data_IF_996542115476
#
_entry.id   IF_996542115476
#
_cell.length_a   1.000
_cell.length_b   1.000
_cell.length_c   1.000
_cell.angle_alpha   90.00
_cell.angle_beta   90.00
_cell.angle_gamma   90.00
#
_symmetry.space_group_name_H-M   'P 1'
#
loop_
_entity.id
_entity.type
_entity.pdbx_description
1 polymer ?
#
# COMPACT_ATOMS: atom_id res chain seq x y z
N UNK A 1 18.35 -3.11 0.71
CA UNK A 1 16.57 -2.96 1.38
C UNK A 1 16.23 -3.70 2.59
N UNK A 2 15.94 -2.52 3.45
CA UNK A 2 15.83 -3.30 5.16
C UNK A 2 14.60 -3.81 5.23
N UNK A 3 14.80 -4.59 6.26
CA UNK A 3 13.56 -6.00 6.88
C UNK A 3 12.82 -4.73 7.84
N UNK A 4 12.95 -3.65 8.50
CA UNK A 4 11.95 -3.13 8.37
C UNK A 4 11.03 -2.29 8.33
N UNK A 5 11.49 -1.90 6.56
CA UNK A 5 9.88 -1.37 5.73
C UNK A 5 9.06 -2.20 5.28
N UNK A 6 9.59 -3.76 5.54
CA UNK A 6 8.53 -4.99 4.69
C UNK A 6 7.58 -5.53 5.78
N UNK A 7 7.33 -4.26 6.78
CA UNK A 7 6.18 -5.37 7.94
C UNK A 7 5.12 -4.22 8.03
N UNK A 8 5.37 -2.95 6.83
CA UNK A 8 3.70 -1.92 6.96
C UNK A 8 2.57 -2.45 6.46
N UNK A 9 2.52 -3.10 5.33
CA UNK A 9 1.15 -3.48 4.90
C UNK A 9 0.73 -4.89 5.69
N UNK A 10 1.12 -5.50 6.30
CA UNK A 10 0.93 -6.20 7.13
C UNK A 10 0.11 -6.06 7.96
N UNK A 11 0.31 -5.53 8.66
CA UNK A 11 -0.42 -4.91 9.39
C UNK A 11 -1.85 -3.81 9.28
N UNK A 12 -1.73 -3.07 8.10
CA UNK A 12 -2.91 -2.67 7.61
C UNK A 12 -4.14 -4.00 7.04
N UNK A 13 -3.51 -5.30 6.72
CA UNK A 13 -4.65 -6.15 6.89
C UNK A 13 -4.99 -6.66 7.61
N UNK A 14 -4.23 -6.94 8.49
CA UNK A 14 -4.19 -7.54 9.94
C UNK A 14 -5.44 -6.83 11.28
N UNK A 15 -5.21 -6.03 11.19
CA UNK A 15 -6.45 -4.63 11.75
C UNK A 15 -7.80 -4.46 11.29
N UNK A 16 -8.19 -5.09 10.35
CA UNK A 16 -9.53 -5.37 10.05
C UNK A 16 -10.06 -6.79 10.66
N UNK A 17 -10.46 -6.27 11.73
CA UNK A 17 -11.10 -7.01 12.57
C UNK A 17 -12.40 -8.35 11.91
N UNK A 18 -11.68 -9.34 11.95
CA UNK A 18 -12.54 -10.65 11.32
C UNK A 18 -13.41 -10.96 12.24
N UNK A 19 -14.41 -10.09 12.90
CA UNK A 19 -15.23 -10.35 13.78
C UNK A 19 -16.56 -10.75 12.81
N UNK A 20 -16.53 -10.87 11.93
CA UNK A 20 -17.66 -10.75 11.59
C UNK A 20 -18.10 -11.99 10.05
N UNK A 21 -17.18 -12.87 9.40
CA UNK A 21 -17.60 -13.87 8.79
C UNK A 21 -19.13 -14.78 8.71
N UNK A 22 -19.60 -14.07 8.25
CA UNK A 22 -20.71 -14.86 8.44
C UNK A 22 -20.81 -16.44 8.09
N UNK A 23 -21.24 -17.35 8.83
CA UNK A 23 -21.48 -18.68 8.85
C UNK A 23 -22.30 -18.54 7.60
N UNK A 24 -21.72 -19.52 6.34
CA UNK A 24 -22.44 -19.59 5.39
C UNK A 24 -22.86 -21.03 5.74
N UNK A 25 -24.27 -21.98 5.93
CA UNK A 25 -24.67 -22.73 6.28
C UNK A 25 -24.24 -24.11 5.52
N UNK A 26 -23.36 -24.48 6.39
CA UNK A 26 -22.79 -26.17 5.72
C UNK A 26 -24.33 -27.27 5.24
N UNK A 27 -24.98 -27.69 4.52
CA UNK A 27 -25.06 -28.80 4.01
C UNK A 27 -25.02 -28.88 2.56
N UNK A 28 -24.56 -29.76 1.79
CA UNK A 28 -24.74 -30.31 0.64
C UNK A 28 -23.76 -31.34 0.54
N UNK A 29 -23.63 -32.52 0.11
CA UNK A 29 -22.92 -33.83 -0.27
C UNK A 29 -22.38 -34.07 -1.06
N UNK A 30 -21.22 -34.68 -1.29
CA UNK A 30 -20.11 -35.48 -2.22
C UNK A 30 -18.71 -34.82 -2.32
N UNK A 31 -18.34 -34.97 -2.81
CA UNK A 31 -16.42 -34.88 -2.97
C UNK A 31 -16.25 -33.50 -4.11
N UNK A 32 -17.17 -33.40 -5.03
CA UNK A 32 -17.44 -32.58 -5.84
C UNK A 32 -18.09 -31.05 -5.36
N UNK A 33 -18.32 -31.09 -4.43
CA UNK A 33 -18.83 -30.24 -3.50
C UNK A 33 -17.76 -29.22 -2.52
N UNK A 34 -16.81 -30.50 -2.18
CA UNK A 34 -15.86 -29.30 -1.06
C UNK A 34 -14.96 -28.21 -2.59
N UNK A 35 -14.47 -28.88 -3.57
CA UNK A 35 -14.18 -27.99 -4.16
C UNK A 35 -14.87 -26.97 -5.06
N UNK A 36 -16.32 -27.09 -5.06
CA UNK A 36 -16.80 -25.76 -5.36
C UNK A 36 -17.02 -24.97 -4.16
N UNK A 37 -17.26 -25.40 -3.01
CA UNK A 37 -17.18 -24.82 -1.78
C UNK A 37 -15.97 -23.92 -1.17
N UNK A 38 -14.78 -24.71 -1.84
CA UNK A 38 -13.32 -24.05 -1.54
C UNK A 38 -13.17 -22.65 -2.15
N UNK A 39 -13.51 -22.62 -3.53
CA UNK A 39 -14.09 -22.02 -5.29
C UNK A 39 -14.56 -20.46 -4.57
N UNK A 40 -15.96 -20.96 -3.82
CA UNK A 40 -16.59 -19.75 -3.14
C UNK A 40 -15.84 -19.22 -2.08
N UNK A 41 -15.53 -19.81 -1.66
CA UNK A 41 -15.04 -19.24 -0.08
C UNK A 41 -13.61 -17.93 -0.40
N UNK A 42 -12.65 -18.75 -1.67
CA UNK A 42 -11.81 -18.34 -1.99
C UNK A 42 -12.29 -16.92 -2.76
N UNK A 43 -13.13 -16.76 -3.46
CA UNK A 43 -13.62 -15.75 -4.25
C UNK A 43 -14.38 -15.01 -2.81
N UNK A 44 -15.42 -15.01 -2.19
CA UNK A 44 -15.62 -14.65 -1.27
C UNK A 44 -14.85 -13.49 -0.25
N UNK A 45 -13.70 -14.19 0.27
CA UNK A 45 -12.34 -13.86 0.70
C UNK A 45 -11.83 -12.84 -0.35
N UNK A 46 -11.67 -13.06 -1.34
CA UNK A 46 -10.96 -12.24 -2.51
C UNK A 46 -11.96 -10.80 -2.24
N UNK A 47 -12.86 -10.99 -2.50
CA UNK A 47 -13.93 -10.05 -2.59
C UNK A 47 -14.05 -8.83 -1.20
N UNK A 48 -13.95 -9.48 -0.36
CA UNK A 48 -13.85 -8.74 1.01
C UNK A 48 -12.55 -7.76 1.28
N UNK A 49 -11.69 -8.90 0.74
CA UNK A 49 -10.02 -7.85 1.32
C UNK A 49 -10.03 -7.26 0.06
N UNK A 50 -10.47 -7.07 -1.23
CA UNK A 50 -10.71 -5.92 -2.67
C UNK A 50 -11.34 -4.83 -2.15
N UNK A 51 -12.10 -5.56 -1.46
CA UNK A 51 -13.24 -4.21 -0.67
C UNK A 51 -12.81 -3.47 0.51
N UNK A 52 -12.50 -4.23 1.29
CA UNK A 52 -11.46 -3.58 2.28
C UNK A 52 -10.45 -2.51 1.74
N UNK A 53 -9.57 -2.85 0.94
CA UNK A 53 -8.27 -2.50 0.47
C UNK A 53 -9.08 -0.43 -0.79
N UNK A 54 -9.72 -1.12 -1.10
CA UNK A 54 -10.75 -0.21 -1.75
C UNK A 54 -11.16 1.03 -0.50
N UNK A 55 -11.62 0.37 0.25
CA UNK A 55 -12.34 1.32 1.28
C UNK A 55 -11.12 2.34 1.77
N UNK A 56 -9.93 1.81 2.13
CA UNK A 56 -9.07 1.82 3.11
C UNK A 56 -8.34 3.23 2.07
N UNK A 57 -7.82 2.68 0.80
CA UNK A 57 -7.88 3.25 -0.16
C UNK A 57 -8.31 4.78 -1.25
N UNK A 58 -10.08 4.48 -0.86
CA UNK A 58 -10.49 5.83 -1.27
C UNK A 58 -11.64 6.38 0.13
N UNK A 59 -11.29 5.93 1.19
CA UNK A 59 -12.06 6.95 2.33
C UNK A 59 -10.29 7.83 3.26
N UNK A 60 -10.95 8.76 3.98
CA UNK A 60 -10.29 9.64 5.04
C UNK A 60 -10.23 8.72 5.79
N UNK A 61 -11.04 8.15 6.49
CA UNK A 61 -11.07 6.69 7.88
C UNK A 61 -9.67 6.19 7.27
N UNK A 62 -9.60 5.44 6.01
CA UNK A 62 -8.80 4.70 5.95
C UNK A 62 -7.64 5.22 5.91
N UNK A 63 -7.22 6.34 4.90
CA UNK A 63 -6.16 7.02 5.08
C UNK A 63 -5.52 7.47 6.77
N UNK A 64 -6.76 7.94 7.94
CA UNK A 64 -6.21 8.09 8.98
C UNK A 64 -5.71 7.04 9.61
N UNK A 65 -6.73 5.60 9.59
CA UNK A 65 -6.10 4.29 10.17
C UNK A 65 -4.32 3.53 9.44
N UNK A 66 -4.45 4.20 7.83
CA UNK A 66 -2.79 4.01 7.14
C UNK A 66 -1.78 5.14 8.37
N UNK A 67 -1.93 5.72 8.08
CA UNK A 67 -1.16 6.86 8.69
C UNK A 67 -0.78 6.69 10.49
N UNK A 68 -1.95 6.17 10.96
CA UNK A 68 -1.52 5.75 12.23
C UNK A 68 -0.76 4.30 12.62
N UNK A 69 -1.16 3.59 12.00
CA UNK A 69 -0.26 2.36 11.46
C UNK A 69 1.14 2.71 11.41
N UNK A 70 1.39 3.39 9.93
CA UNK A 70 2.20 3.73 9.30
C UNK A 70 3.36 4.07 10.11
N UNK A 71 2.96 4.90 11.11
CA UNK A 71 3.92 5.91 12.06
C UNK A 71 4.21 4.95 13.35
N UNK A 72 3.33 4.01 13.31
CA UNK A 72 3.81 2.63 14.95
C UNK A 72 4.62 2.16 14.33
N UNK A 73 4.95 1.91 12.76
CA UNK A 73 6.25 0.43 12.26
C UNK A 73 6.78 1.52 12.26
N UNK A 74 7.07 2.48 11.44
CA UNK A 74 8.80 2.81 11.32
C UNK A 74 8.83 4.48 12.09
N UNK A 75 7.95 4.26 12.54
CA UNK A 75 8.47 5.53 14.18
C UNK A 75 8.10 7.02 13.15
N UNK A 76 7.95 7.86 13.77
CA UNK A 76 7.81 8.92 13.76
C UNK A 76 9.08 10.10 13.87
N UNK A 77 9.85 10.46 12.92
CA UNK A 77 10.75 11.98 13.29
C UNK A 77 10.34 13.19 14.22
N UNK A 78 10.80 13.51 15.63
CA UNK A 78 10.32 14.50 16.24
C UNK A 78 11.24 15.85 15.63
N UNK A 79 11.55 16.02 14.60
CA UNK A 79 11.82 16.85 13.38
C UNK A 79 10.73 17.98 13.36
N UNK A 80 10.30 18.84 13.43
CA UNK A 80 9.33 19.88 12.92
C UNK A 80 9.69 20.36 11.84
N UNK A 81 11.24 20.75 11.24
CA UNK A 81 11.61 21.39 10.07
C UNK A 81 11.20 20.19 8.88
N UNK A 82 12.09 18.98 9.71
CA UNK A 82 11.64 17.90 8.56
C UNK A 82 10.18 17.64 7.99
N UNK A 83 9.87 17.55 9.13
CA UNK A 83 7.80 17.59 9.28
C UNK A 83 7.29 18.66 8.38
N UNK A 84 7.73 19.57 8.58
CA UNK A 84 7.33 20.64 7.71
C UNK A 84 7.57 20.92 6.12
N UNK A 85 8.97 20.28 6.04
CA UNK A 85 9.64 20.66 4.89
C UNK A 85 8.72 19.23 3.84
N UNK A 86 8.58 18.18 4.24
CA UNK A 86 7.75 16.78 3.45
C UNK A 86 6.54 17.43 2.93
N UNK A 87 6.08 18.05 3.77
CA UNK A 87 4.02 18.58 3.70
C UNK A 87 4.53 19.68 2.78
N UNK A 88 5.30 20.51 2.86
CA UNK A 88 5.46 21.83 1.81
C UNK A 88 5.50 21.25 0.69
N UNK A 89 6.61 20.45 0.32
CA UNK A 89 6.90 19.68 -0.85
C UNK A 89 5.48 19.03 -1.59
N UNK A 90 4.79 17.98 -0.73
CA UNK A 90 3.70 17.18 -0.87
C UNK A 90 2.44 18.57 -1.22
N UNK A 91 2.65 18.89 -0.33
CA UNK A 91 1.49 20.10 -0.87
C UNK A 91 1.55 20.92 -1.97
N UNK A 92 2.59 21.56 -2.64
CA UNK A 92 2.74 21.85 -3.77
C UNK A 92 2.74 21.16 -4.85
N UNK A 93 2.92 19.50 -5.06
CA UNK A 93 3.23 18.82 -5.66
C UNK A 93 1.30 18.17 -5.81
N UNK A 94 0.59 18.36 -4.82
CA UNK A 94 -0.84 17.94 -5.00
C UNK A 94 -1.87 19.32 -5.64
N UNK A 95 -1.17 20.27 -6.09
CA UNK A 95 -1.43 21.51 -6.75
C UNK A 95 -1.26 21.50 -8.04
N UNK A 96 -0.04 20.30 -7.93
CA UNK A 96 -0.35 19.68 -9.80
C UNK A 96 -1.93 19.46 -10.36
N UNK A 97 -2.25 19.95 -11.46
CA UNK A 97 -3.14 19.59 -12.26
C UNK A 97 -3.38 17.94 -12.19
N UNK A 98 -2.45 17.36 -12.75
CA UNK A 98 -2.39 15.95 -12.80
C UNK A 98 -2.26 15.24 -11.53
N UNK A 99 -2.48 15.26 -9.91
CA UNK A 99 -2.88 15.34 -8.94
C UNK A 99 -4.53 15.07 -8.65
N UNK A 100 -4.90 13.72 -8.67
CA UNK A 100 -6.63 14.00 -8.99
C UNK A 100 -6.81 13.50 -7.45
N UNK A 101 -5.66 12.70 -6.40
CA UNK A 101 -6.03 12.66 -5.23
C UNK A 101 -5.31 13.25 -3.89
N UNK A 102 -6.12 12.97 -2.77
CA UNK A 102 -5.08 13.81 -1.65
C UNK A 102 -3.93 12.79 -0.88
N UNK A 103 -2.97 13.18 -0.52
CA UNK A 103 -1.72 12.21 -0.12
C UNK A 103 -1.47 13.19 1.41
N UNK A 104 -1.55 12.30 2.26
CA UNK A 104 -0.44 13.07 3.40
C UNK A 104 0.68 12.10 3.91
N UNK A 105 2.13 13.02 4.11
CA UNK A 105 3.07 12.59 4.22
C UNK A 105 3.84 12.61 5.72
N UNK A 106 4.73 11.99 5.77
CA UNK A 106 5.40 12.61 7.24
C UNK A 106 6.95 11.72 7.01
N UNK A 107 7.65 12.34 8.30
CA UNK A 107 9.16 11.98 7.94
C UNK A 107 9.06 11.28 9.12
N UNK A 108 10.36 9.75 9.10
CA UNK A 108 10.29 8.58 9.81
C UNK A 108 11.84 8.76 10.08
N UNK A 109 12.30 8.12 10.92
CA UNK A 109 13.63 8.27 11.72
C UNK A 109 14.72 7.62 10.91
N UNK A 110 14.43 6.27 10.07
CA UNK A 110 15.45 5.68 9.74
C UNK A 110 16.34 6.37 8.34
N UNK A 111 17.82 6.07 8.75
CA UNK A 111 18.82 6.45 8.02
C UNK A 111 18.60 5.63 7.10
N UNK A 112 17.97 4.59 6.55
CA UNK A 112 18.16 4.21 4.98
C UNK A 112 17.88 5.66 4.17
N UNK A 113 18.31 5.34 2.85
CA UNK A 113 17.79 6.30 1.62
C UNK A 113 16.57 6.04 1.28
N UNK A 114 15.40 5.93 1.67
CA UNK A 114 14.25 5.49 1.15
C UNK A 114 13.50 6.58 1.33
N UNK A 115 11.83 6.45 0.46
CA UNK A 115 10.73 7.20 0.77
C UNK A 115 9.91 5.79 0.07
N UNK A 116 8.67 5.43 0.24
CA UNK A 116 7.69 4.92 -0.14
C UNK A 116 6.19 5.47 0.07
N UNK A 117 5.30 4.77 -1.14
CA UNK A 117 4.03 5.26 -0.56
C UNK A 117 3.31 3.63 -0.11
N UNK A 118 1.97 4.13 0.64
CA UNK A 118 1.44 2.72 1.35
C UNK A 118 -0.02 2.99 0.79
N UNK A 119 -0.59 1.95 0.94
CA UNK A 119 -1.84 1.83 0.91
C UNK A 119 -2.99 3.03 1.88
N UNK A 120 -3.83 3.69 1.45
CA UNK A 120 -4.63 4.85 2.03
C UNK A 120 -3.95 6.37 1.55
N UNK A 121 -3.30 6.23 0.61
CA UNK A 121 -2.34 7.42 -0.28
C UNK A 121 -1.52 8.11 1.28
N UNK A 122 -0.61 7.50 1.98
CA UNK A 122 0.10 7.88 3.21
C UNK A 122 1.45 7.49 2.21
N UNK A 123 2.42 8.41 2.80
CA UNK A 123 3.55 8.89 2.31
C UNK A 123 4.60 8.75 3.43
N UNK A 124 5.47 7.58 3.38
CA UNK A 124 6.59 8.01 4.36
C UNK A 124 8.44 8.21 3.89
N UNK A 125 8.60 9.40 4.13
CA UNK A 125 10.00 9.96 4.10
C UNK A 125 11.31 9.67 5.06
N UNK A 126 11.98 8.67 4.45
CA UNK A 126 13.21 8.07 5.64
C UNK A 126 13.85 9.52 5.80
N UNK A 127 14.58 9.51 6.94
CA UNK A 127 15.72 10.88 7.22
C UNK A 127 17.03 10.76 6.61
N UNK A 128 17.26 9.27 5.77
CA UNK A 128 18.21 9.03 5.35
C UNK A 128 18.50 10.16 3.96
N UNK A 129 16.78 9.87 3.29
CA UNK A 129 16.37 10.84 2.28
C UNK A 129 16.24 12.03 2.44
N UNK A 130 16.00 12.52 3.45
CA UNK A 130 15.78 13.62 4.06
C UNK A 130 17.02 14.75 3.95
N UNK A 131 18.01 13.82 4.34
CA UNK A 131 19.91 14.57 4.70
C UNK A 131 20.17 14.22 3.88
N UNK A 132 20.20 13.42 2.38
CA UNK A 132 20.82 13.68 1.19
C UNK A 132 20.34 14.28 -0.03
N UNK A 133 18.91 14.54 0.38
CA UNK A 133 18.21 15.00 -1.42
C UNK A 133 17.93 16.50 -1.14
N UNK A 134 18.32 17.56 -1.92
CA UNK A 134 17.17 18.75 -1.62
C UNK A 134 16.27 18.69 -2.02
N UNK A 135 15.41 19.98 -2.23
CA UNK A 135 13.91 19.90 -1.96
C UNK A 135 13.59 19.27 -3.93
N UNK A 136 14.06 20.03 -4.85
CA UNK A 136 14.22 18.92 -6.35
C UNK A 136 14.22 17.79 -6.33
N UNK A 137 15.28 17.12 -5.91
CA UNK A 137 15.33 15.86 -6.00
C UNK A 137 14.40 15.36 -4.76
N UNK A 138 13.88 15.77 -4.09
CA UNK A 138 13.33 14.99 -3.25
C UNK A 138 11.57 15.37 -3.86
N UNK A 139 11.14 16.52 -4.09
CA UNK A 139 10.41 16.27 -4.92
C UNK A 139 9.68 15.51 -6.24
N UNK A 140 11.18 15.31 -6.74
CA UNK A 140 10.91 13.98 -7.72
C UNK A 140 10.69 12.84 -6.96
N UNK A 141 11.36 12.76 -6.20
CA UNK A 141 10.75 11.29 -5.52
C UNK A 141 9.61 11.24 -4.94
N UNK A 142 8.65 12.49 -4.48
CA UNK A 142 7.75 12.09 -4.09
C UNK A 142 6.72 12.24 -5.04
N UNK A 143 7.19 12.84 -6.07
CA UNK A 143 6.50 12.74 -7.30
C UNK A 143 6.24 11.32 -7.60
N UNK A 144 7.24 10.72 -8.32
CA UNK A 144 7.11 9.61 -8.57
C UNK A 144 6.20 8.58 -7.61
N UNK A 145 6.21 8.52 -6.12
CA UNK A 145 5.57 8.31 -5.42
C UNK A 145 4.17 8.13 -5.30
N UNK A 146 3.90 9.33 -5.42
CA UNK A 146 2.45 10.08 -6.20
C UNK A 146 1.88 9.26 -7.47
N UNK A 147 2.88 9.31 -8.23
CA UNK A 147 2.41 8.68 -9.94
C UNK A 147 1.71 7.08 -9.25
N UNK A 148 2.43 6.50 -8.42
CA UNK A 148 2.49 5.16 -8.24
C UNK A 148 0.65 4.80 -7.67
N UNK A 149 0.71 6.00 -6.46
CA UNK A 149 -0.80 6.08 -5.91
C UNK A 149 -1.88 6.48 -6.96
N UNK A 150 -1.52 7.70 -7.67
CA UNK A 150 -2.58 7.54 -9.00
C UNK A 150 -2.80 6.56 -9.71
N UNK A 151 -2.32 6.05 -10.35
CA UNK A 151 -2.57 4.91 -11.07
C UNK A 151 -3.12 3.50 -9.97
N UNK A 152 -2.61 3.44 -8.98
CA UNK A 152 -3.37 2.97 -7.88
C UNK A 152 -2.85 1.34 -8.17
N UNK A 153 -1.20 1.38 -7.74
CA UNK A 153 -0.34 0.02 -8.43
C UNK A 153 -0.32 -0.68 -6.99
N UNK A 154 -0.32 -0.07 -5.39
CA UNK A 154 -0.05 -0.95 -4.34
C UNK A 154 -1.48 -1.41 -4.49
N UNK A 155 -2.84 -0.60 -4.65
CA UNK A 155 -3.82 -1.33 -4.27
C UNK A 155 -4.03 -2.68 -5.21
N UNK A 156 -3.86 -2.31 -6.34
CA UNK A 156 -3.69 -3.52 -7.81
C UNK A 156 -2.94 -4.77 -7.37
N UNK A 157 -1.28 -3.93 -7.13
CA UNK A 157 -0.40 -5.06 -6.26
C UNK A 157 -1.17 -6.16 -5.58
N UNK A 158 -1.70 -5.57 -4.40
CA UNK A 158 -2.09 -6.43 -3.13
C UNK A 158 -3.04 -7.64 -3.68
N UNK A 159 -4.11 -6.75 -4.38
CA UNK A 159 -5.42 -7.78 -4.84
C UNK A 159 -5.05 -8.87 -5.92
N UNK A 160 -3.81 -8.46 -6.47
CA UNK A 160 -2.99 -9.51 -7.59
C UNK A 160 -2.82 -10.62 -6.56
N UNK A 161 -1.94 -10.46 -5.68
CA UNK A 161 -1.18 -11.60 -4.89
C UNK A 161 -1.75 -12.23 -3.71
N UNK A 162 -3.41 -11.38 -3.46
CA UNK A 162 -4.50 -11.93 -2.85
C UNK A 162 -5.21 -13.02 -3.64
N UNK A 163 -5.57 -12.65 -5.12
CA UNK A 163 -5.88 -13.76 -5.96
C UNK A 163 -5.33 -14.90 -6.27
N UNK A 164 -3.64 -14.18 -6.47
CA UNK A 164 -2.45 -15.35 -6.47
C UNK A 164 -2.72 -16.80 -5.68
N UNK A 165 -2.25 -16.42 -3.63
CA UNK A 165 -2.37 -16.98 -3.17
C UNK A 165 -3.50 -17.51 -3.11
N UNK A 166 -4.31 -17.16 -3.09
CA UNK A 166 -5.91 -18.43 -2.97
C UNK A 166 -6.21 -19.19 -3.96
N UNK A 167 -5.69 -18.81 -5.20
CA UNK A 167 -5.44 -19.93 -6.15
C UNK A 167 -4.50 -21.02 -5.99
N UNK A 168 -3.64 -20.49 -5.05
CA UNK A 168 -2.26 -21.74 -5.11
C UNK A 168 -2.94 -22.18 -3.76
N UNK A 169 -3.48 -21.83 -2.67
CA UNK A 169 -3.93 -22.46 -1.64
C UNK A 169 -5.29 -23.48 -1.69
N UNK A 170 -6.41 -22.99 -3.06
CA UNK A 170 -6.75 -23.63 -3.07
C UNK A 170 -7.05 -25.07 -4.32
N UNK A 171 -5.78 -24.94 -5.12
CA UNK A 171 -4.99 -26.06 -5.99
C UNK A 171 -4.38 -27.50 -4.52
N UNK A 172 -3.58 -26.81 -3.57
CA UNK A 172 -2.93 -27.15 -2.62
C UNK A 172 -4.09 -28.08 -1.67
N UNK A 173 -4.93 -27.52 -1.51
CA UNK A 173 -6.09 -28.39 -0.88
C UNK A 173 -6.53 -28.01 0.88
N UNK A 174 -5.49 -26.47 0.75
CA UNK A 174 -5.44 -25.70 2.25
C UNK A 174 -6.93 -24.96 2.60
N UNK A 175 -7.17 -24.96 3.39
CA UNK A 175 -8.16 -24.02 4.38
C UNK A 175 -7.89 -22.98 5.63
N UNK A 176 -7.30 -22.23 4.63
CA UNK A 176 -6.51 -21.42 5.76
C UNK A 176 -6.47 -19.81 5.49
N UNK A 177 -8.02 -19.03 5.58
CA UNK A 177 -7.66 -18.19 4.78
C UNK A 177 -6.73 -16.53 5.55
N UNK A 178 -6.89 -16.83 7.03
CA UNK A 178 -6.14 -15.98 7.48
C UNK A 178 -4.65 -15.37 7.53
N UNK A 179 -4.30 -17.00 7.89
CA UNK A 179 -2.41 -17.18 7.43
C UNK A 179 -1.97 -16.51 5.72
N UNK A 180 -3.04 -17.21 4.37
CA UNK A 180 -2.67 -16.76 3.42
C UNK A 180 -2.88 -15.36 3.54
N UNK A 181 -3.30 -14.66 3.85
CA UNK A 181 -3.63 -13.12 4.09
C UNK A 181 -2.46 -12.66 4.46
N UNK A 182 -2.07 -13.08 5.53
CA UNK A 182 -0.27 -12.64 6.74
C UNK A 182 0.39 -13.02 5.76
N UNK A 183 0.84 -14.17 4.85
CA UNK A 183 1.76 -13.97 4.22
C UNK A 183 1.92 -13.25 3.01
N UNK A 184 1.01 -12.80 2.01
CA UNK A 184 0.74 -12.12 0.98
C UNK A 184 0.75 -10.71 1.06
N UNK A 185 0.29 -10.23 2.35
CA UNK A 185 0.96 -9.13 2.66
C UNK A 185 1.93 -9.01 3.07
N UNK A 186 2.68 -9.63 3.97
CA UNK A 186 4.17 -10.00 4.64
C UNK A 186 5.01 -10.12 2.98
N UNK A 187 4.71 -10.84 2.11
CA UNK A 187 5.57 -11.01 0.79
C UNK A 187 5.49 -9.57 0.18
N UNK A 188 4.51 -9.20 -0.47
CA UNK A 188 4.32 -8.01 -1.26
C UNK A 188 4.79 -6.66 -0.90
N UNK A 189 4.90 -6.59 0.64
CA UNK A 189 5.50 -5.29 1.02
C UNK A 189 7.50 -5.79 0.72
N UNK A 190 7.83 -7.34 1.08
CA UNK A 190 9.20 -7.45 1.03
C UNK A 190 9.75 -7.42 -0.36
N UNK A 191 8.35 -7.93 -1.33
CA UNK A 191 9.00 -7.55 -2.69
C UNK A 191 8.18 -6.89 -3.66
N UNK A 192 8.28 -5.73 -2.89
CA UNK A 192 7.17 -4.70 -3.92
C UNK A 192 7.73 -4.36 -4.76
N UNK A 193 7.93 -5.00 -5.84
CA UNK A 193 8.51 -5.02 -7.15
C UNK A 193 7.22 -4.43 -7.84
N UNK A 194 6.84 -3.19 -8.26
CA UNK A 194 6.60 -2.75 -9.55
C UNK A 194 7.03 -3.41 -11.18
N UNK A 195 6.41 -3.68 -12.13
CA UNK A 195 6.42 -4.18 -13.64
C UNK A 195 7.59 -2.84 -14.34
N UNK A 196 8.20 -3.15 -15.39
CA UNK A 196 8.85 -2.21 -15.68
C UNK A 196 7.98 -1.08 -16.35
N UNK A 197 6.91 -1.72 -16.51
CA UNK A 197 5.62 -1.18 -17.64
C UNK A 197 5.39 0.33 -16.66
N UNK A 198 4.97 0.22 -15.02
CA UNK A 198 4.46 1.06 -13.65
C UNK A 198 5.30 1.65 -13.45
N UNK A 199 6.82 1.50 -13.38
CA UNK A 199 7.73 2.34 -12.98
C UNK A 199 8.47 3.21 -14.26
N UNK A 200 7.57 2.54 -15.44
CA UNK A 200 8.18 4.14 -16.59
C UNK A 200 6.50 4.87 -16.86
N UNK A 201 5.63 3.83 -16.52
CA UNK A 201 4.80 4.95 -16.05
C UNK A 201 4.45 5.82 -14.66
N UNK A 202 5.18 5.38 -14.02
CA UNK A 202 5.92 6.17 -12.70
C UNK A 202 6.34 7.10 -12.86
N UNK A 203 7.35 7.03 -13.40
CA UNK A 203 8.32 8.14 -14.19
C UNK A 203 8.05 9.14 -15.13
N UNK A 204 6.91 8.25 -16.03
CA UNK A 204 6.57 9.71 -16.94
C UNK A 204 5.32 10.77 -16.21
N UNK A 205 4.73 10.22 -15.02
CA UNK A 205 3.75 10.92 -14.49
C UNK A 205 4.16 11.75 -13.60
N UNK A 206 5.19 11.42 -12.70
CA UNK A 206 6.11 12.02 -11.84
C UNK A 206 6.53 13.19 -13.00
N UNK A 207 7.64 12.99 -13.49
CA UNK A 207 8.04 14.33 -14.65
C UNK A 207 7.25 15.07 -14.80
N UNK A 208 5.59 14.67 -15.21
CA UNK A 208 4.51 15.41 -15.67
C UNK A 208 4.67 16.58 -14.19
N UNK A 209 3.97 15.81 -13.42
CA UNK A 209 3.60 16.54 -11.85
C UNK A 209 5.26 17.56 -11.33
N UNK A 210 5.83 17.10 -11.26
CA UNK A 210 7.25 17.83 -11.03
C UNK A 210 7.18 19.47 -12.34
N UNK A 211 6.87 18.82 -13.02
CA UNK A 211 7.16 19.66 -14.62
C UNK A 211 6.18 21.43 -14.49
N UNK A 212 4.86 20.45 -13.54
CA UNK A 212 3.68 21.38 -13.30
C UNK A 212 3.59 22.04 -12.08
N UNK A 213 4.81 21.62 -11.17
CA UNK A 213 5.14 22.43 -10.19
C UNK A 213 6.71 23.36 -10.07
N UNK A 214 6.81 24.50 -9.18
CA UNK A 214 8.40 25.15 -9.08
C UNK A 214 9.29 24.48 -9.30
N UNK A 215 9.24 23.45 -8.77
CA UNK A 215 10.67 22.28 -8.87
C UNK A 215 11.08 21.97 -9.68
N UNK A 216 12.29 21.69 -10.15
CA UNK A 216 13.25 21.39 -10.95
C UNK A 216 13.39 20.25 -11.60
#
# INVERSE_FOLDING_TARGET
MNKKIKSLVLAAVMGLSLTTVAVVPTTVEAASAGAAQTLIGGAVAYAYVSTAFNKMDNSKEGQEQSLARAKKQTGYLEDSAAQARVQRIMKTLEASPSVKRSYVVYANPSDDFNAFATVGRVMSVNKGALDLLDDDELAYVMAHEISHGEHKDIVNGLKKQVGLSTAVSLAAGGGGNAAILSNIAGNYMENQVFTMGQEKAADELGFKILSESPYN
#
